data_IF_858750829081
#
_entry.id   IF_858750829081
#
_cell.length_a   1.000
_cell.length_b   1.000
_cell.length_c   1.000
_cell.angle_alpha   90.00
_cell.angle_beta   90.00
_cell.angle_gamma   90.00
#
_symmetry.space_group_name_H-M   'P 1'
#
loop_
_entity.id
_entity.type
_entity.pdbx_description
1 polymer ?
#
# COMPACT_ATOMS: atom_id res chain seq x y z
N UNK A 1 -15.92 15.51 26.09
CA UNK A 1 -15.00 15.09 26.79
C UNK A 1 -14.48 13.42 26.51
N UNK A 2 -15.24 12.61 26.44
CA UNK A 2 -14.95 11.11 26.35
C UNK A 2 -14.32 10.82 24.87
N UNK A 3 -15.61 10.95 23.95
CA UNK A 3 -14.49 10.95 22.64
C UNK A 3 -13.15 11.48 22.36
N UNK A 4 -12.94 12.35 22.72
CA UNK A 4 -12.04 13.59 22.61
C UNK A 4 -10.98 12.22 23.21
N UNK A 5 -10.59 11.72 24.32
CA UNK A 5 -10.15 11.07 25.05
C UNK A 5 -9.63 9.98 24.50
N UNK A 6 -10.62 9.41 24.17
CA UNK A 6 -10.77 7.94 23.57
C UNK A 6 -9.65 8.03 22.17
N UNK A 7 -10.03 8.94 21.26
CA UNK A 7 -9.39 9.58 20.48
C UNK A 7 -7.78 9.99 20.56
N UNK A 8 -7.60 10.53 21.74
CA UNK A 8 -6.04 10.75 22.13
C UNK A 8 -5.55 9.30 22.47
N UNK A 9 -6.57 8.56 23.70
CA UNK A 9 -5.76 7.33 23.66
C UNK A 9 -5.49 6.45 22.32
N UNK A 10 -6.04 6.46 21.60
CA UNK A 10 -5.93 5.66 20.05
C UNK A 10 -4.63 6.14 19.19
N UNK A 11 -4.05 7.70 19.15
CA UNK A 11 -3.74 8.11 18.74
C UNK A 11 -2.41 7.91 19.24
N UNK A 12 -2.19 7.90 20.41
CA UNK A 12 -0.81 7.56 21.58
C UNK A 12 -0.19 5.71 20.92
N UNK A 13 -1.45 4.75 20.71
CA UNK A 13 -1.10 4.24 20.51
C UNK A 13 -0.88 3.70 19.14
N UNK A 14 -0.87 4.43 18.41
CA UNK A 14 -0.15 4.31 16.68
C UNK A 14 1.39 4.91 16.81
N UNK A 15 1.64 6.02 17.57
CA UNK A 15 2.82 6.83 17.43
C UNK A 15 3.91 5.84 17.94
N UNK A 16 4.58 5.02 18.71
CA UNK A 16 5.30 3.68 18.67
C UNK A 16 5.58 3.35 17.05
N UNK A 17 4.61 2.39 16.99
CA UNK A 17 4.33 1.53 15.93
C UNK A 17 4.71 2.30 14.32
N UNK A 18 4.03 3.79 14.02
CA UNK A 18 4.45 4.26 13.04
C UNK A 18 5.66 5.09 12.62
N UNK A 19 6.36 5.47 14.46
CA UNK A 19 8.07 5.86 14.37
C UNK A 19 8.63 4.64 14.02
N UNK A 20 8.84 3.28 14.27
CA UNK A 20 9.56 2.19 14.29
C UNK A 20 9.49 2.02 13.13
N UNK A 21 8.25 1.78 12.02
CA UNK A 21 7.93 1.44 10.58
C UNK A 21 8.76 2.60 9.89
N UNK A 22 8.31 3.57 9.94
CA UNK A 22 8.78 5.05 9.33
C UNK A 22 10.45 4.83 9.55
N UNK A 23 10.66 4.50 10.78
CA UNK A 23 12.28 4.60 11.08
C UNK A 23 12.96 3.08 10.09
N UNK A 24 12.22 2.28 9.92
CA UNK A 24 12.52 1.36 9.21
C UNK A 24 12.90 1.42 7.69
N UNK A 25 11.78 2.08 7.34
CA UNK A 25 11.59 2.52 5.91
C UNK A 25 12.60 3.20 5.42
N UNK A 26 13.27 4.17 6.29
CA UNK A 26 14.23 5.24 6.42
C UNK A 26 15.32 4.36 6.41
N UNK A 27 15.64 3.51 7.28
CA UNK A 27 16.61 3.30 7.43
C UNK A 27 17.49 2.00 6.17
N UNK A 28 16.63 1.36 5.73
CA UNK A 28 16.43 0.71 4.49
C UNK A 28 17.07 1.04 2.99
N UNK A 29 16.19 2.69 3.33
CA UNK A 29 15.98 3.62 1.57
C UNK A 29 18.06 3.81 1.92
N UNK A 30 18.26 4.49 3.19
CA UNK A 30 19.88 5.06 3.50
C UNK A 30 20.72 3.85 3.29
N UNK A 31 19.80 2.61 3.43
CA UNK A 31 20.77 1.64 3.21
C UNK A 31 21.05 0.70 1.46
N UNK A 32 19.98 1.22 0.89
CA UNK A 32 20.22 0.92 -0.51
C UNK A 32 20.90 2.10 -1.61
N UNK A 33 20.77 3.20 -0.77
CA UNK A 33 20.88 4.21 -1.42
C UNK A 33 22.95 4.31 -1.46
N UNK A 34 23.29 3.98 -0.11
CA UNK A 34 24.74 3.86 0.65
C UNK A 34 25.52 2.26 -1.02
N UNK A 35 24.48 1.49 -0.53
CA UNK A 35 25.10 0.42 -1.66
C UNK A 35 25.05 0.79 -2.65
N UNK A 36 24.27 1.37 -3.35
CA UNK A 36 24.12 1.64 -4.95
C UNK A 36 25.26 2.90 -4.90
N UNK A 37 25.67 3.84 -3.90
CA UNK A 37 26.21 4.72 -4.40
C UNK A 37 28.10 4.25 -4.50
N UNK A 38 28.14 2.86 -3.69
CA UNK A 38 29.29 2.30 -3.46
C UNK A 38 29.55 0.90 -4.17
N UNK A 39 28.65 0.31 -4.56
CA UNK A 39 28.52 -1.08 -5.91
C UNK A 39 29.50 -0.68 -7.13
N UNK A 40 29.48 0.62 -7.63
CA UNK A 40 30.41 0.91 -8.59
C UNK A 40 31.84 0.82 -8.51
N UNK A 41 32.27 1.28 -7.16
CA UNK A 41 33.39 1.19 -6.66
C UNK A 41 33.94 0.01 -6.29
N UNK A 42 33.49 -1.21 -6.32
CA UNK A 42 33.08 -2.59 -6.06
C UNK A 42 33.31 -3.49 -6.88
N UNK A 43 33.23 -3.22 -8.25
CA UNK A 43 32.31 -3.89 -9.36
C UNK A 43 31.29 -4.80 -9.45
N UNK A 44 30.61 -4.17 -8.38
CA UNK A 44 29.50 -4.63 -7.83
C UNK A 44 28.32 -4.31 -8.76
N UNK A 45 27.45 -4.82 -9.40
CA UNK A 45 26.13 -4.35 -10.29
C UNK A 45 24.75 -4.22 -9.17
N UNK A 46 24.69 -3.68 -8.73
CA UNK A 46 23.00 -3.28 -8.08
C UNK A 46 22.13 -3.62 -9.28
N UNK A 47 21.20 -4.56 -8.83
CA UNK A 47 19.93 -4.36 -9.56
C UNK A 47 18.83 -3.27 -9.13
N UNK A 48 18.31 -2.24 -9.94
CA UNK A 48 17.69 -0.85 -9.84
C UNK A 48 16.60 -1.79 -9.17
N UNK A 49 16.03 -1.02 -8.52
CA UNK A 49 14.52 -0.88 -7.63
C UNK A 49 13.50 -0.30 -9.31
N UNK A 50 12.31 -1.23 -8.68
CA UNK A 50 11.43 -0.53 -10.12
C UNK A 50 10.88 0.26 -10.02
N UNK A 51 10.58 1.15 -11.21
CA UNK A 51 9.87 2.68 -10.84
C UNK A 51 8.71 2.19 -10.02
N UNK A 52 8.58 3.73 -9.43
CA UNK A 52 7.71 3.49 -7.75
C UNK A 52 5.97 3.39 -8.57
N UNK A 53 6.01 4.04 -9.97
CA UNK A 53 4.53 3.89 -10.59
C UNK A 53 4.40 2.16 -10.78
N UNK A 54 5.00 1.49 -10.62
CA UNK A 54 4.74 0.08 -10.37
C UNK A 54 4.81 -0.69 -9.80
N UNK A 55 5.13 0.09 -8.09
CA UNK A 55 5.02 -0.83 -7.18
C UNK A 55 3.21 -1.45 -6.71
N UNK A 56 3.22 -2.67 -6.44
CA UNK A 56 2.28 -3.19 -6.28
C UNK A 56 1.69 -4.25 -5.08
N UNK A 57 0.75 -4.13 -4.32
CA UNK A 57 1.01 -5.33 -2.87
C UNK A 57 -0.14 -6.24 -3.83
N UNK A 58 -0.08 -7.13 -3.06
CA UNK A 58 -1.04 -8.18 -3.10
C UNK A 58 -2.14 -8.38 -2.18
N UNK A 59 -3.33 -9.14 -2.80
CA UNK A 59 -4.77 -8.78 -2.40
C UNK A 59 -4.90 -9.05 -0.99
N UNK A 60 -3.87 -10.24 -0.54
CA UNK A 60 -3.84 -10.40 0.89
C UNK A 60 -3.69 -9.65 1.83
N UNK A 61 -2.84 -8.65 2.09
CA UNK A 61 -2.90 -7.15 2.44
C UNK A 61 -4.43 -6.60 3.15
N UNK A 62 -5.37 -6.95 2.70
CA UNK A 62 -6.77 -7.03 3.14
C UNK A 62 -6.85 -8.31 4.20
N UNK A 63 -6.18 -8.84 4.94
CA UNK A 63 -6.60 -9.69 6.03
C UNK A 63 -5.35 -9.39 7.39
N UNK A 64 -4.50 -8.47 6.98
CA UNK A 64 -4.11 -7.58 7.92
C UNK A 64 -4.43 -6.51 8.43
N UNK A 65 -5.59 -5.88 7.35
CA UNK A 65 -6.47 -4.69 7.54
C UNK A 65 -7.50 -5.03 8.55
N UNK A 66 -8.60 -6.09 7.79
CA UNK A 66 -9.37 -6.88 8.53
C UNK A 66 -8.95 -7.65 9.85
N UNK A 67 -8.38 -8.30 10.43
CA UNK A 67 -7.64 -8.42 11.55
C UNK A 67 -7.21 -7.99 12.48
N UNK A 68 -6.70 -6.78 11.45
CA UNK A 68 -6.66 -5.45 12.98
C UNK A 68 -7.79 -4.91 13.33
N UNK A 69 -8.37 -4.74 12.10
CA UNK A 69 -10.00 -4.06 12.81
C UNK A 69 -10.69 -5.01 13.74
N UNK A 70 -11.04 -6.01 13.68
CA UNK A 70 -11.33 -7.30 14.16
C UNK A 70 -10.68 -7.01 15.88
N UNK A 71 -9.55 -7.14 15.97
CA UNK A 71 -8.89 -7.00 17.09
C UNK A 71 -9.32 -5.26 17.92
N UNK A 72 -9.22 -4.70 16.98
CA UNK A 72 -9.30 -3.56 18.14
C UNK A 72 -11.03 -3.62 18.40
N UNK A 73 -11.85 -3.15 17.42
CA UNK A 73 -13.24 -3.36 17.55
C UNK A 73 -13.71 -4.62 18.61
N UNK A 74 -13.55 -5.51 18.44
CA UNK A 74 -13.86 -6.78 19.01
C UNK A 74 -13.00 -6.82 20.64
N UNK A 75 -12.08 -6.50 20.86
CA UNK A 75 -12.04 -5.99 22.09
C UNK A 75 -12.24 -5.64 23.22
N UNK A 76 -13.88 -5.22 23.00
CA UNK A 76 -14.72 -4.33 23.83
C UNK A 76 -15.22 -5.83 24.59
N UNK A 77 -15.31 -6.63 23.86
CA UNK A 77 -15.93 -7.96 24.30
C UNK A 77 -15.33 -8.77 25.31
N UNK A 78 -14.26 -8.18 25.90
CA UNK A 78 -13.28 -9.31 26.55
C UNK A 78 -13.17 -8.33 27.93
N UNK A 79 -13.11 -9.47 28.89
CA UNK A 79 -13.81 -9.00 30.56
C UNK A 79 -12.69 -8.62 30.95
N UNK A 80 -11.46 -9.43 30.53
CA UNK A 80 -10.43 -9.17 31.32
C UNK A 80 -9.68 -7.59 30.88
N UNK A 81 -9.40 -7.06 32.08
CA UNK A 81 -8.71 -5.33 31.42
C UNK A 81 -7.21 -5.77 30.33
N UNK A 82 -6.03 -6.28 31.31
CA UNK A 82 -5.30 -6.80 30.69
C UNK A 82 -5.19 -7.37 29.46
N UNK A 83 -5.61 -8.21 29.35
CA UNK A 83 -5.58 -8.69 27.98
C UNK A 83 -6.99 -8.10 26.70
N UNK A 84 -7.17 -7.18 27.10
CA UNK A 84 -8.48 -6.29 26.16
C UNK A 84 -7.50 -5.04 26.19
N UNK A 85 -6.60 -4.78 26.78
CA UNK A 85 -5.76 -3.74 26.09
C UNK A 85 -4.35 -3.89 25.33
N UNK A 86 -4.26 -5.36 25.54
CA UNK A 86 -3.19 -6.15 24.76
C UNK A 86 -3.83 -6.28 23.41
N UNK A 87 -4.82 -6.57 23.52
CA UNK A 87 -5.59 -7.15 21.92
C UNK A 87 -5.65 -5.57 21.25
N UNK A 88 -6.23 -4.78 21.62
CA UNK A 88 -6.71 -3.39 21.38
C UNK A 88 -5.21 -2.89 20.66
N UNK A 89 -4.30 -3.37 21.65
CA UNK A 89 -2.60 -2.23 20.92
C UNK A 89 -2.57 -3.24 19.85
N UNK A 90 -2.44 -4.33 20.03
CA UNK A 90 -1.55 -5.05 18.48
C UNK A 90 -2.99 -4.80 17.51
N UNK A 91 -4.54 -5.00 17.64
CA UNK A 91 -5.64 -4.29 16.29
C UNK A 91 -4.94 -3.04 16.17
N UNK A 92 -4.90 -1.96 16.33
CA UNK A 92 -4.69 -0.56 16.37
C UNK A 92 -2.85 -0.41 15.42
N UNK A 93 -2.22 -1.36 16.03
CA UNK A 93 -0.95 -1.74 15.03
C UNK A 93 -1.06 -2.33 13.69
N UNK A 94 -1.91 -3.09 13.89
CA UNK A 94 -1.75 -3.78 12.21
C UNK A 94 -2.74 -2.95 11.05
N UNK A 95 -3.59 -2.23 11.98
CA UNK A 95 -4.24 -0.99 11.30
C UNK A 95 -3.28 0.59 10.89
N UNK A 96 -2.68 1.09 11.38
CA UNK A 96 -1.76 1.36 11.41
C UNK A 96 -0.51 0.86 10.10
N UNK A 97 -0.14 0.04 10.52
CA UNK A 97 0.54 -0.30 9.33
C UNK A 97 -0.02 -0.90 7.99
N UNK A 98 -1.29 -1.23 8.38
CA UNK A 98 -1.97 -1.08 6.87
C UNK A 98 -2.23 -0.08 6.22
N UNK A 99 -2.51 1.36 6.57
CA UNK A 99 -2.72 2.48 6.73
C UNK A 99 -1.84 3.26 5.93
N UNK A 100 -0.59 2.60 6.33
CA UNK A 100 0.91 3.69 5.66
C UNK A 100 0.80 2.29 4.49
N UNK A 101 0.78 1.01 4.17
CA UNK A 101 0.88 0.49 3.48
C UNK A 101 -0.03 0.86 2.16
N UNK A 102 -1.20 1.11 2.91
CA UNK A 102 -1.98 1.50 1.22
C UNK A 102 -1.77 2.94 0.87
N UNK A 103 -1.44 4.32 2.10
CA UNK A 103 -0.77 5.03 1.67
C UNK A 103 0.30 4.92 0.36
N UNK A 104 1.62 4.15 1.02
CA UNK A 104 2.73 4.02 -0.15
C UNK A 104 1.71 3.73 -1.15
N UNK A 105 0.84 2.84 -1.46
CA UNK A 105 0.38 2.70 -2.86
C UNK A 105 -0.34 3.06 -3.57
N UNK A 106 -1.19 4.37 -2.67
CA UNK A 106 -2.13 5.47 -3.42
C UNK A 106 -1.15 5.66 -4.03
N UNK A 107 -0.22 6.21 -3.31
CA UNK A 107 0.99 7.30 -4.11
C UNK A 107 1.58 6.21 -5.12
N UNK A 108 1.73 5.42 -4.73
CA UNK A 108 2.49 5.18 -6.51
C UNK A 108 1.14 4.87 -7.64
N UNK A 109 -0.08 4.59 -7.34
CA UNK A 109 -1.18 4.37 -8.28
C UNK A 109 -1.57 6.20 -9.28
N UNK A 110 -1.06 7.20 -7.94
CA UNK A 110 -0.85 8.80 -8.48
C UNK A 110 0.06 8.85 -9.52
N UNK A 111 1.38 8.26 -9.22
CA UNK A 111 2.11 8.42 -9.97
C UNK A 111 2.12 7.15 -11.32
N UNK A 112 1.44 6.42 -11.78
CA UNK A 112 1.21 5.22 -12.44
C UNK A 112 -0.06 6.72 -13.38
N UNK A 113 -0.68 7.40 -12.72
CA UNK A 113 -1.35 7.98 -13.75
C UNK A 113 -1.08 9.26 -14.34
N UNK A 114 -0.05 9.43 -13.43
CA UNK A 114 0.87 10.63 -13.91
C UNK A 114 1.59 10.17 -15.00
N UNK A 115 2.43 8.99 -15.09
CA UNK A 115 3.18 8.46 -16.22
C UNK A 115 1.83 7.89 -17.27
N UNK A 116 0.71 7.59 -16.85
CA UNK A 116 -0.22 7.30 -18.27
C UNK A 116 -0.77 8.55 -18.61
N UNK A 117 -1.10 9.26 -18.14
CA UNK A 117 -1.36 10.78 -18.41
C UNK A 117 -0.29 11.58 -18.87
N UNK A 118 0.99 11.35 -19.34
CA UNK A 118 2.01 12.37 -19.94
C UNK A 118 1.93 13.48 -19.30
N UNK A 119 1.49 13.57 -17.57
CA UNK A 119 1.65 14.62 -16.55
C UNK A 119 2.77 15.81 -16.53
N UNK A 120 2.79 17.16 -16.73
CA UNK A 120 4.40 17.64 -16.87
C UNK A 120 4.78 17.18 -15.58
N UNK A 121 6.27 17.70 -15.52
CA UNK A 121 6.88 17.96 -14.53
C UNK A 121 6.50 18.98 -13.27
N UNK A 122 5.90 19.97 -13.73
CA UNK A 122 5.62 20.55 -12.78
C UNK A 122 4.41 19.79 -11.68
N UNK A 123 2.65 20.33 -12.93
CA UNK A 123 1.96 19.79 -12.19
C UNK A 123 2.31 18.11 -11.59
N UNK A 124 3.25 17.35 -12.03
CA UNK A 124 3.44 16.24 -10.76
C UNK A 124 3.82 16.77 -9.61
N UNK A 125 4.76 17.73 -9.21
CA UNK A 125 5.36 18.28 -8.05
C UNK A 125 3.90 18.51 -7.02
N UNK A 126 2.97 19.67 -7.88
CA UNK A 126 2.09 20.45 -7.41
C UNK A 126 0.74 19.51 -6.84
N UNK A 127 0.74 18.50 -8.07
CA UNK A 127 -0.04 17.49 -7.69
C UNK A 127 0.11 16.39 -6.61
N UNK A 128 1.37 16.41 -6.46
CA UNK A 128 2.16 15.20 -5.34
C UNK A 128 1.67 16.27 -4.23
N UNK A 129 2.30 17.43 -3.81
CA UNK A 129 1.83 18.22 -2.52
C UNK A 129 0.48 18.09 -2.44
N UNK A 130 -0.15 18.68 -3.23
CA UNK A 130 -1.90 18.56 -3.19
C UNK A 130 -2.23 17.05 -2.18
N UNK A 131 -1.48 16.13 -3.19
CA UNK A 131 -1.88 14.60 -2.43
C UNK A 131 -1.71 14.61 -1.31
N UNK A 132 -0.44 15.03 -1.04
CA UNK A 132 0.49 14.49 0.52
C UNK A 132 -1.19 15.31 1.64
N UNK A 133 -1.43 16.55 1.14
CA UNK A 133 -2.72 17.29 2.31
C UNK A 133 -3.96 16.48 2.64
N UNK A 134 -4.44 15.28 1.32
CA UNK A 134 -5.34 14.68 1.17
C UNK A 134 -4.94 13.31 1.65
N UNK A 135 -4.20 13.20 2.33
CA UNK A 135 -3.21 11.55 2.81
C UNK A 135 -4.59 10.57 2.97
N UNK A 136 -6.06 11.05 3.46
CA UNK A 136 -6.82 10.20 4.03
C UNK A 136 -7.25 9.50 2.25
N UNK A 137 -7.28 10.45 1.49
CA UNK A 137 -8.08 10.19 0.01
C UNK A 137 -6.71 9.13 -0.69
N UNK A 138 -5.52 9.17 0.21
CA UNK A 138 -4.85 8.44 -0.80
C UNK A 138 -4.65 6.88 -0.16
N UNK A 139 -4.46 7.00 0.94
CA UNK A 139 -5.04 5.69 1.81
C UNK A 139 -6.09 5.17 0.98
N UNK A 140 -7.22 5.58 0.94
CA UNK A 140 -8.47 5.09 0.17
C UNK A 140 -8.33 4.61 -1.63
N UNK A 141 -7.48 5.75 -1.95
CA UNK A 141 -6.92 5.09 -3.29
C UNK A 141 -6.17 4.10 -3.61
N UNK A 142 -5.12 3.52 -2.36
CA UNK A 142 -4.51 2.69 -2.48
C UNK A 142 -5.12 1.42 -1.93
N UNK A 143 -6.24 1.73 -0.99
CA UNK A 143 -7.25 0.61 -0.53
C UNK A 143 -8.26 0.11 -2.33
N UNK A 144 -8.38 0.76 -2.87
CA UNK A 144 -8.98 0.34 -4.20
C UNK A 144 -8.21 -0.04 -5.29
N UNK A 145 -6.85 0.33 -5.49
CA UNK A 145 -6.09 -0.25 -6.27
C UNK A 145 -6.01 -1.88 -5.76
N UNK A 146 -5.57 -1.86 -4.15
CA UNK A 146 -4.75 -3.45 -3.65
C UNK A 146 -6.31 -4.60 -4.34
N UNK A 147 -7.56 -3.51 -3.73
CA UNK A 147 -8.85 -4.64 -3.75
C UNK A 147 -9.93 -5.00 -5.17
N UNK A 148 -9.34 -3.57 -5.85
CA UNK A 148 -10.47 -3.45 -7.02
C UNK A 148 -9.21 -3.92 -8.36
N UNK A 149 -7.98 -3.98 -7.77
CA UNK A 149 -6.90 -3.79 -9.29
C UNK A 149 -6.87 -2.84 -10.11
N UNK A 150 -7.59 -1.22 -10.34
CA UNK A 150 -7.59 -0.60 -11.29
C UNK A 150 -6.30 -0.33 -11.98
N UNK A 151 -5.41 -1.20 -12.16
CA UNK A 151 -4.19 -1.03 -12.60
C UNK A 151 -4.04 -2.57 -13.75
N UNK A 152 -4.69 -3.40 -13.55
CA UNK A 152 -5.38 -4.65 -14.13
C UNK A 152 -5.26 -4.34 -15.82
N UNK A 153 -4.60 -5.15 -16.81
CA UNK A 153 -5.03 -4.71 -18.11
C UNK A 153 -6.15 -5.66 -18.64
N UNK A 154 -7.17 -5.24 -19.48
CA UNK A 154 -8.32 -5.65 -19.70
C UNK A 154 -8.01 -6.90 -20.20
N UNK A 155 -8.93 -8.29 -20.05
CA UNK A 155 -8.29 -9.66 -20.21
C UNK A 155 -7.93 -9.59 -22.01
N UNK A 156 -7.11 -10.22 -22.05
CA UNK A 156 -6.66 -10.57 -23.11
C UNK A 156 -7.61 -11.34 -23.46
N UNK A 157 -8.85 -10.97 -25.04
CA UNK A 157 -9.35 -11.44 -25.20
C UNK A 157 -9.15 -12.77 -25.88
N UNK A 158 -9.20 -14.01 -25.70
CA UNK A 158 -8.73 -15.23 -26.26
C UNK A 158 -9.83 -15.51 -27.09
N UNK A 159 -9.76 -14.89 -28.00
CA UNK A 159 -10.40 -14.75 -29.25
C UNK A 159 -10.14 -16.17 -30.01
N UNK A 160 -11.05 -17.34 -29.75
CA UNK A 160 -10.90 -18.57 -30.59
C UNK A 160 -10.01 -18.26 -32.18
N UNK A 161 -8.88 -18.71 -32.03
CA UNK A 161 -8.24 -18.57 -33.76
C UNK A 161 -7.82 -19.51 -33.51
N UNK A 162 -8.66 -21.19 -32.64
CA UNK A 162 -8.63 -22.24 -32.73
C UNK A 162 -9.62 -22.91 -33.63
N UNK A 163 -9.17 -23.06 -35.03
CA UNK A 163 -9.51 -22.79 -36.74
C UNK A 163 -10.72 -23.57 -36.30
N UNK A 164 -12.12 -23.09 -36.90
CA UNK A 164 -13.03 -23.06 -37.57
C UNK A 164 -12.69 -23.85 -38.56
N UNK A 165 -12.26 -24.78 -39.08
CA UNK A 165 -12.41 -25.74 -40.17
C UNK A 165 -13.36 -26.18 -40.45
N UNK A 166 -14.22 -25.84 -40.98
CA UNK A 166 -15.62 -25.68 -41.21
C UNK A 166 -15.73 -27.43 -41.69
N UNK A 167 -16.51 -28.49 -40.48
CA UNK A 167 -16.91 -29.41 -40.39
C UNK A 167 -17.61 -29.86 -41.97
N UNK A 168 -17.78 -28.65 -42.53
CA UNK A 168 -18.45 -29.21 -44.26
C UNK A 168 -18.16 -29.07 -45.15
N UNK A 169 -16.96 -28.57 -45.20
CA UNK A 169 -15.32 -28.65 -46.20
C UNK A 169 -15.17 -30.09 -46.75
N UNK A 170 -15.45 -30.90 -45.98
CA UNK A 170 -14.77 -32.44 -46.18
C UNK A 170 -16.30 -33.10 -46.87
N UNK A 171 -17.20 -32.96 -47.10
CA UNK A 171 -18.17 -33.56 -47.83
C UNK A 171 -18.71 -32.46 -49.12
#
# INVERSE_FOLDING_TARGET
MRQFRDWMEFVALLVPVTFFFGWHLFSLTVMYLGMSMTASKHGLVVQPFPAFSSWRFDWKLIWVFLAGWLLYSGADGIVQIEIRHVIRVIGANCIAISKILYFIIGMSLLFYFFEKHEISTPNRFGLSILALLMTQLLVWAGIADVWLDFRASPPKNVNNDDGESSFFDQF
#
